data_IF_426479078458
#
_entry.id   IF_426479078458
#
_cell.length_a   1.000
_cell.length_b   1.000
_cell.length_c   1.000
_cell.angle_alpha   90.00
_cell.angle_beta   90.00
_cell.angle_gamma   90.00
#
_symmetry.space_group_name_H-M   'P 1'
#
loop_
_entity.id
_entity.type
_entity.pdbx_description
1 polymer ?
#
# COMPACT_ATOMS: atom_id res chain seq x y z
N UNK A 1 7.45 12.16 17.42
CA UNK A 1 6.18 12.12 16.56
C UNK A 1 6.60 12.03 15.16
N UNK A 2 5.94 10.63 14.07
CA UNK A 2 5.99 10.81 13.18
C UNK A 2 5.46 12.41 12.40
N UNK A 3 5.87 13.08 11.92
CA UNK A 3 5.22 13.97 10.94
C UNK A 3 4.10 13.90 10.26
N UNK A 4 2.92 14.63 9.46
CA UNK A 4 1.97 14.18 9.15
C UNK A 4 2.42 13.96 7.38
N UNK A 5 4.11 14.79 6.60
CA UNK A 5 4.60 14.45 5.84
C UNK A 5 5.43 12.67 5.90
N UNK A 6 5.74 12.58 7.27
CA UNK A 6 6.37 10.97 6.78
C UNK A 6 4.76 9.69 6.31
N UNK A 7 3.90 10.06 7.72
CA UNK A 7 2.84 9.21 6.98
C UNK A 7 2.58 9.58 5.63
N UNK A 8 2.20 10.31 4.81
CA UNK A 8 2.15 10.35 3.30
C UNK A 8 3.44 10.06 2.73
N UNK A 9 4.37 9.91 3.47
CA UNK A 9 5.77 9.38 2.31
C UNK A 9 5.47 8.17 2.52
N UNK A 10 5.25 7.46 3.53
CA UNK A 10 5.08 5.97 3.82
C UNK A 10 3.86 5.18 3.16
N UNK A 11 3.05 6.21 2.92
CA UNK A 11 1.46 5.66 2.09
C UNK A 11 2.36 5.33 1.18
N UNK A 12 2.30 6.67 0.19
CA UNK A 12 3.12 6.13 -1.11
C UNK A 12 4.02 5.27 -1.65
N UNK A 13 5.10 5.20 -0.95
CA UNK A 13 6.10 4.34 -1.08
C UNK A 13 4.96 2.84 -1.30
N UNK A 14 3.99 2.65 -0.24
CA UNK A 14 3.23 1.52 0.25
C UNK A 14 2.48 1.28 -1.41
N UNK A 15 1.65 2.29 -1.92
CA UNK A 15 1.27 2.36 -3.37
C UNK A 15 1.44 2.50 -4.30
N UNK A 16 2.75 2.62 -4.48
CA UNK A 16 4.04 2.18 -5.31
C UNK A 16 4.56 0.76 -5.30
N UNK A 17 4.83 0.15 -4.12
CA UNK A 17 4.94 -1.43 -4.00
C UNK A 17 3.68 -2.14 -4.86
N UNK A 18 2.47 -1.90 -4.06
CA UNK A 18 1.46 -2.05 -4.43
C UNK A 18 1.26 -1.87 -6.25
N UNK A 19 1.53 -0.88 -6.66
CA UNK A 19 1.28 -0.54 -8.19
C UNK A 19 2.43 -1.81 -9.06
N UNK A 20 3.33 -1.84 -8.49
CA UNK A 20 4.87 -2.66 -8.81
C UNK A 20 4.14 -4.34 -9.03
N UNK A 21 3.24 -4.50 -7.58
CA UNK A 21 2.80 -6.10 -7.97
C UNK A 21 1.82 -6.21 -8.83
N UNK A 22 0.51 -5.57 -8.93
CA UNK A 22 -0.64 -5.03 -9.82
C UNK A 22 0.10 -5.32 -11.16
N UNK A 23 1.31 -4.42 -11.65
CA UNK A 23 2.13 -4.43 -13.37
C UNK A 23 2.49 -5.71 -13.46
N UNK A 24 3.44 -6.33 -12.32
CA UNK A 24 4.08 -7.70 -12.54
C UNK A 24 2.42 -8.58 -12.91
N UNK A 25 0.97 -8.86 -12.45
CA UNK A 25 0.04 -9.51 -12.13
C UNK A 25 -0.36 -9.28 -13.40
N UNK A 26 0.14 -8.55 -14.74
CA UNK A 26 -0.58 -8.06 -16.09
C UNK A 26 0.68 -9.19 -17.35
N UNK A 27 1.67 -9.80 -16.24
CA UNK A 27 2.30 -10.41 -17.10
C UNK A 27 1.69 -11.90 -17.75
N UNK A 28 1.45 -11.90 -19.07
CA UNK A 28 1.07 -12.80 -20.00
C UNK A 28 1.19 -14.21 -19.69
N UNK A 29 2.40 -14.60 -19.31
CA UNK A 29 2.79 -15.90 -19.04
C UNK A 29 2.84 -16.46 -17.12
N UNK A 30 2.09 -15.49 -16.64
CA UNK A 30 1.73 -15.91 -14.79
C UNK A 30 1.50 -17.27 -15.16
N UNK A 31 1.93 -18.26 -14.04
CA UNK A 31 1.22 -19.26 -13.94
C UNK A 31 0.38 -18.73 -12.22
N UNK A 32 -0.83 -19.86 -12.35
CA UNK A 32 -1.63 -20.30 -10.96
C UNK A 32 -0.83 -19.53 -9.57
N UNK A 33 0.22 -20.24 -9.17
CA UNK A 33 1.16 -20.52 -7.83
C UNK A 33 1.55 -18.99 -8.08
N UNK A 34 1.94 -17.94 -8.81
CA UNK A 34 2.53 -16.83 -8.96
C UNK A 34 1.38 -15.54 -9.28
N UNK A 35 -0.10 -16.01 -9.66
CA UNK A 35 -0.93 -15.30 -9.59
C UNK A 35 -1.72 -15.28 -8.01
N UNK A 36 -1.43 -16.54 -6.99
CA UNK A 36 -2.43 -16.53 -6.41
C UNK A 36 -0.37 -15.80 -5.44
N UNK A 37 0.13 -16.07 -5.35
CA UNK A 37 1.26 -15.10 -4.46
C UNK A 37 0.89 -13.91 -4.28
N UNK A 38 1.21 -13.33 -5.77
CA UNK A 38 0.87 -11.66 -6.03
C UNK A 38 -0.30 -11.38 -5.53
N UNK A 39 -1.82 -12.09 -5.45
CA UNK A 39 -3.12 -12.08 -4.93
C UNK A 39 -2.81 -11.53 -3.26
N UNK A 40 -2.00 -12.55 -2.79
CA UNK A 40 -1.87 -12.01 -1.55
C UNK A 40 -0.97 -11.19 -1.03
N UNK A 41 0.12 -10.83 -2.02
CA UNK A 41 0.71 -9.85 -0.84
C UNK A 41 0.00 -8.42 -1.65
N UNK A 42 -0.66 -8.16 -2.48
CA UNK A 42 -1.82 -7.34 -2.70
C UNK A 42 -2.93 -7.14 -1.79
N UNK A 43 -3.30 -7.62 -1.22
CA UNK A 43 -4.34 -8.15 -0.25
C UNK A 43 -3.45 -7.58 1.04
N UNK A 44 -2.26 -8.11 1.64
CA UNK A 44 -1.44 -7.47 2.67
C UNK A 44 -1.53 -6.31 2.44
N UNK A 45 -0.96 -5.59 1.48
CA UNK A 45 -0.70 -4.20 1.46
C UNK A 45 -1.78 -2.99 1.41
N UNK A 46 -2.83 -3.83 0.76
CA UNK A 46 -3.89 -3.08 0.97
C UNK A 46 -4.36 -2.62 2.54
N UNK A 47 -4.63 -4.14 3.24
CA UNK A 47 -4.67 -4.11 4.91
C UNK A 47 -3.44 -3.22 5.40
N UNK A 48 -2.16 -3.19 5.16
CA UNK A 48 -1.50 -2.19 5.57
C UNK A 48 -1.77 -0.52 5.39
N UNK A 49 -2.22 -0.42 3.85
CA UNK A 49 -2.44 0.85 3.71
C UNK A 49 -4.18 1.17 3.98
N UNK A 50 -4.68 0.61 4.29
CA UNK A 50 -6.19 0.82 5.15
C UNK A 50 -5.76 1.23 6.91
N UNK A 51 -4.03 1.07 7.50
CA UNK A 51 -4.58 0.62 8.75
C UNK A 51 -3.09 2.70 8.94
N UNK A 52 -2.34 2.58 7.68
CA UNK A 52 -1.83 3.48 7.71
C UNK A 52 -3.03 5.36 7.29
N UNK A 53 -3.80 4.95 6.68
CA UNK A 53 -4.91 5.64 6.08
C UNK A 53 -5.36 5.90 7.68
N UNK A 54 -6.05 5.41 8.52
CA UNK A 54 -6.61 5.25 9.75
C UNK A 54 -5.87 5.81 10.61
N UNK A 55 -4.51 6.07 10.62
CA UNK A 55 -3.36 6.17 11.57
C UNK A 55 -3.57 8.21 11.34
N UNK A 56 -3.38 8.13 9.52
CA UNK A 56 -3.11 9.77 9.54
C UNK A 56 -4.48 10.29 9.79
N UNK A 57 -5.56 9.62 9.61
CA UNK A 57 -7.07 10.51 10.06
C UNK A 57 -7.09 10.62 11.53
N UNK A 58 -6.20 10.53 12.29
CA UNK A 58 -5.86 10.66 13.87
C UNK A 58 -5.03 11.41 14.17
N UNK A 59 -4.32 12.14 13.29
CA UNK A 59 -3.57 12.76 13.58
C UNK A 59 -4.28 14.62 13.96
N UNK A 60 -3.42 15.47 14.64
CA UNK A 60 -4.01 16.54 15.43
C UNK A 60 -4.32 17.38 14.29
N UNK A 61 -5.09 17.36 13.35
CA UNK A 61 -4.93 18.22 12.40
C UNK A 61 -5.25 19.61 12.62
N UNK A 62 -4.19 20.58 13.11
CA UNK A 62 -4.06 21.89 13.70
C UNK A 62 -4.41 22.38 11.99
N UNK A 63 -6.35 22.56 11.60
CA UNK A 63 -6.81 23.55 11.19
C UNK A 63 -5.94 25.05 11.46
N UNK A 64 -4.98 25.09 10.42
CA UNK A 64 -4.49 26.73 10.90
C UNK A 64 -5.32 27.60 9.72
#
# INVERSE_FOLDING_TARGET
MTSPQEHFADLTALLEDLHGLAVEGQHPDLTEDISKALSVSLTAGLTQGKRQIAAIRKLPWSVA
#
